data_IF_021783403581
#
_entry.id   IF_021783403581
#
_cell.length_a   1.000
_cell.length_b   1.000
_cell.length_c   1.000
_cell.angle_alpha   90.00
_cell.angle_beta   90.00
_cell.angle_gamma   90.00
#
_symmetry.space_group_name_H-M   'P 1'
#
loop_
_entity.id
_entity.type
_entity.pdbx_description
1 polymer ?
#
# COMPACT_ATOMS: atom_id res chain seq x y z
N UNK A 1 47.30 22.86 -43.44
CA UNK A 1 47.17 21.29 -43.16
C UNK A 1 46.49 20.60 -41.91
N UNK A 2 44.89 21.59 -41.89
CA UNK A 2 44.24 21.39 -40.37
C UNK A 2 42.79 22.11 -40.80
N UNK A 3 42.06 20.80 -41.43
CA UNK A 3 40.46 21.27 -41.65
C UNK A 3 39.92 19.78 -42.37
N UNK A 4 40.63 18.55 -42.29
CA UNK A 4 39.76 17.51 -42.56
C UNK A 4 39.64 16.27 -41.88
N UNK A 5 39.30 16.87 -40.59
CA UNK A 5 39.47 15.67 -39.46
C UNK A 5 38.06 15.43 -38.39
N UNK A 6 37.29 16.37 -38.65
CA UNK A 6 35.70 16.12 -38.27
C UNK A 6 34.54 16.75 -39.25
N UNK A 7 34.83 15.94 -40.04
CA UNK A 7 33.67 15.51 -40.68
C UNK A 7 33.23 13.72 -41.21
N UNK A 8 33.24 13.27 -39.86
CA UNK A 8 33.42 11.47 -40.40
C UNK A 8 31.78 11.04 -39.73
N UNK A 9 31.29 11.95 -38.35
CA UNK A 9 30.55 11.18 -37.22
C UNK A 9 29.19 12.37 -36.94
N UNK A 10 28.02 12.02 -37.27
CA UNK A 10 27.06 11.92 -37.77
C UNK A 10 26.30 12.05 -38.85
N UNK A 11 25.62 11.33 -39.64
CA UNK A 11 24.41 11.46 -40.08
C UNK A 11 22.94 11.23 -39.33
N UNK A 12 22.30 11.79 -39.49
CA UNK A 12 20.65 11.63 -38.85
C UNK A 12 20.05 10.44 -39.48
N UNK A 13 20.73 9.64 -40.22
CA UNK A 13 19.89 8.19 -40.70
C UNK A 13 20.10 6.77 -40.40
N UNK A 14 19.47 6.76 -39.33
CA UNK A 14 19.62 5.31 -38.50
C UNK A 14 18.78 4.73 -37.54
N UNK A 15 17.81 5.94 -37.29
CA UNK A 15 16.70 5.04 -36.06
C UNK A 15 16.01 3.97 -37.06
N UNK A 16 16.21 2.69 -37.24
CA UNK A 16 15.61 1.81 -37.39
C UNK A 16 14.18 1.83 -37.48
N UNK A 17 13.58 2.19 -38.94
CA UNK A 17 12.30 1.95 -38.84
C UNK A 17 11.36 0.96 -38.63
N UNK A 18 12.09 -0.47 -38.17
CA UNK A 18 11.71 -1.16 -37.54
C UNK A 18 11.36 -1.28 -35.99
N UNK A 19 12.42 -0.23 -35.67
CA UNK A 19 11.97 -0.46 -33.86
C UNK A 19 10.68 0.36 -33.47
N UNK A 20 9.94 1.69 -34.54
CA UNK A 20 8.77 2.40 -34.19
C UNK A 20 7.88 1.57 -33.78
N UNK A 21 7.42 0.57 -35.28
CA UNK A 21 6.13 0.00 -34.57
C UNK A 21 6.17 -0.83 -33.34
N UNK A 22 7.61 -1.96 -33.08
CA UNK A 22 7.65 -2.06 -31.88
C UNK A 22 7.69 -1.24 -30.58
N UNK A 23 8.15 0.20 -30.79
CA UNK A 23 8.07 0.49 -29.59
C UNK A 23 6.42 0.65 -29.18
N UNK A 24 5.95 1.43 -30.19
CA UNK A 24 4.32 1.99 -30.37
C UNK A 24 3.28 0.81 -29.81
N UNK A 25 3.54 -0.20 -30.35
CA UNK A 25 3.16 -1.29 -29.91
C UNK A 25 3.24 -2.15 -27.94
N UNK A 26 4.52 -1.91 -27.67
CA UNK A 26 4.90 -1.85 -26.42
C UNK A 26 3.96 -1.11 -25.68
N UNK A 27 4.37 0.73 -25.72
CA UNK A 27 3.87 1.67 -24.91
C UNK A 27 2.12 1.15 -25.13
N UNK A 28 1.24 0.85 -26.25
CA UNK A 28 0.27 0.95 -26.54
C UNK A 28 -0.81 -0.33 -25.28
N UNK A 29 0.57 -1.51 -24.77
CA UNK A 29 0.29 -2.58 -23.70
C UNK A 29 0.67 -1.76 -22.23
N UNK A 30 2.01 -1.58 -22.52
CA UNK A 30 2.69 -0.84 -21.54
C UNK A 30 1.69 -0.07 -20.34
N UNK A 31 1.00 1.18 -21.16
CA UNK A 31 0.85 2.05 -20.56
C UNK A 31 -0.54 2.16 -19.53
N UNK A 32 -1.64 1.07 -20.59
CA UNK A 32 -2.82 0.82 -19.56
C UNK A 32 -2.63 -0.41 -18.68
N UNK A 33 -1.78 -1.01 -19.14
CA UNK A 33 -1.27 -1.94 -17.71
C UNK A 33 -0.38 -1.61 -16.51
N UNK A 34 -0.30 -0.70 -16.45
CA UNK A 34 0.57 0.83 -15.59
C UNK A 34 -0.62 1.53 -15.23
N UNK A 35 -1.62 2.05 -16.32
CA UNK A 35 -2.76 2.70 -15.26
C UNK A 35 -3.85 2.19 -14.61
N UNK A 36 -3.45 0.67 -14.91
CA UNK A 36 -4.91 -0.14 -13.92
C UNK A 36 -4.32 -0.53 -12.68
N UNK A 37 -2.62 -1.43 -12.68
CA UNK A 37 -1.59 -1.91 -11.88
C UNK A 37 -1.53 -0.65 -10.73
N UNK A 38 -1.42 0.70 -11.01
CA UNK A 38 -0.86 1.88 -9.84
C UNK A 38 -2.76 2.05 -9.31
N UNK A 39 -3.52 2.23 -9.26
CA UNK A 39 -4.37 2.93 -8.47
C UNK A 39 -4.86 1.25 -7.28
N UNK A 40 -4.64 0.01 -8.26
CA UNK A 40 -4.59 -1.17 -7.56
C UNK A 40 -3.57 -1.20 -6.49
N UNK A 41 -2.37 -1.51 -6.45
CA UNK A 41 -1.32 -1.36 -5.53
C UNK A 41 -1.41 -0.02 -4.69
N UNK A 42 -1.91 1.44 -4.95
CA UNK A 42 -2.24 2.11 -4.02
C UNK A 42 -3.44 1.85 -3.59
N UNK A 43 -4.30 1.14 -4.03
CA UNK A 43 -5.50 0.90 -3.14
C UNK A 43 -5.27 0.28 -1.81
N UNK A 44 -4.39 -1.03 -2.21
CA UNK A 44 -4.05 -2.02 -1.16
C UNK A 44 -2.89 -1.76 -0.39
N UNK A 45 -2.10 -1.17 -0.56
CA UNK A 45 -1.03 -0.36 0.32
C UNK A 45 -1.53 0.56 1.02
N UNK A 46 -2.51 1.43 1.05
CA UNK A 46 -3.07 2.29 1.39
C UNK A 46 -4.48 1.88 2.57
N UNK A 47 -4.95 0.29 2.19
CA UNK A 47 -5.62 -0.08 2.77
C UNK A 47 -4.79 -0.81 3.84
N UNK A 48 -3.53 -1.30 3.95
CA UNK A 48 -2.82 -1.82 4.89
C UNK A 48 -2.13 -1.27 6.01
N UNK A 49 -2.61 0.21 6.01
CA UNK A 49 -1.88 1.42 6.79
C UNK A 49 -2.81 2.33 7.28
N UNK A 50 -4.05 1.43 7.53
CA UNK A 50 -5.06 2.49 8.52
C UNK A 50 -4.89 3.08 9.71
N UNK A 51 -4.84 4.25 9.90
CA UNK A 51 -4.29 4.71 11.28
C UNK A 51 -5.24 4.36 12.38
N UNK A 52 -5.04 3.77 13.36
CA UNK A 52 -5.69 3.72 14.51
C UNK A 52 -5.68 5.32 15.88
N UNK A 53 -6.72 5.19 16.22
CA UNK A 53 -6.96 6.40 16.91
C UNK A 53 -5.25 5.54 18.48
N UNK A 54 -4.14 6.44 18.74
CA UNK A 54 -3.42 5.64 19.96
C UNK A 54 -3.56 7.26 20.82
N UNK A 55 -3.46 6.93 22.05
CA UNK A 55 -3.23 7.88 23.19
C UNK A 55 -1.99 7.50 23.12
N UNK A 56 -1.46 9.02 23.40
CA UNK A 56 -0.01 9.86 23.61
C UNK A 56 0.29 9.03 25.19
N UNK A 57 -0.69 8.95 26.05
CA UNK A 57 0.17 8.93 27.07
C UNK A 57 -0.36 6.89 27.74
N UNK A 58 -0.14 6.42 27.21
CA UNK A 58 -1.00 4.91 27.60
C UNK A 58 0.27 3.89 27.77
N UNK A 59 1.00 3.96 29.48
CA UNK A 59 2.10 3.05 29.87
C UNK A 59 1.55 1.76 29.18
N UNK A 60 1.20 0.73 28.36
CA UNK A 60 1.02 -0.44 27.53
C UNK A 60 2.30 -1.46 27.23
N UNK A 61 2.28 -2.57 27.47
CA UNK A 61 2.75 -3.45 26.79
C UNK A 61 3.01 -3.52 25.33
N UNK A 62 4.08 -4.02 25.16
CA UNK A 62 4.42 -4.21 23.51
C UNK A 62 3.12 -4.85 22.73
N UNK A 63 2.31 -5.96 23.49
CA UNK A 63 1.24 -6.87 22.25
C UNK A 63 0.21 -5.85 22.42
N UNK A 64 -0.24 -5.74 23.62
CA UNK A 64 -1.40 -4.18 23.50
C UNK A 64 -1.16 -3.18 22.81
N UNK A 65 0.07 -2.50 22.70
CA UNK A 65 0.26 -1.43 21.74
C UNK A 65 -0.07 -1.84 20.66
N UNK A 66 0.89 -2.80 19.76
CA UNK A 66 0.77 -3.39 18.46
C UNK A 66 -0.68 -3.93 17.83
N UNK A 67 -1.50 -4.70 18.95
CA UNK A 67 -3.11 -4.67 18.79
C UNK A 67 -3.95 -3.62 18.63
N UNK A 68 -4.02 -2.44 19.50
CA UNK A 68 -4.76 -1.32 19.38
C UNK A 68 -4.09 -0.46 18.71
N UNK A 69 -3.01 -0.52 18.28
CA UNK A 69 -2.30 0.49 16.97
C UNK A 69 -3.41 0.60 15.97
N UNK A 70 -3.55 -1.45 15.68
CA UNK A 70 -3.90 -1.90 13.88
C UNK A 70 -4.65 -2.19 13.84
N UNK A 71 -5.41 -2.69 12.58
CA UNK A 71 -6.77 -3.66 12.58
C UNK A 71 -6.18 -4.17 11.51
N UNK A 72 -7.24 -5.46 10.79
CA UNK A 72 -7.08 -6.25 10.01
C UNK A 72 -8.10 -5.86 9.01
N UNK A 73 -8.25 -6.17 7.54
CA UNK A 73 -9.19 -6.50 7.04
C UNK A 73 -9.96 -7.90 6.77
N UNK A 74 -11.28 -8.29 6.73
CA UNK A 74 -11.71 -9.21 6.59
C UNK A 74 -11.17 -10.05 5.99
N UNK A 75 -11.07 -11.47 6.16
CA UNK A 75 -10.79 -12.85 5.54
C UNK A 75 -12.00 -13.13 4.27
N UNK A 76 -11.81 -13.12 2.75
CA UNK A 76 -12.55 -13.80 2.13
C UNK A 76 -11.39 -14.52 0.81
N UNK A 77 -11.71 -15.06 0.14
CA UNK A 77 -10.97 -15.61 -0.72
C UNK A 77 -10.76 -14.26 -1.71
N UNK A 78 -11.65 -13.59 -1.82
CA UNK A 78 -11.38 -12.22 -2.46
C UNK A 78 -10.68 -11.85 -2.02
N UNK A 79 -10.84 -11.05 -0.95
CA UNK A 79 -9.64 -10.01 0.26
C UNK A 79 -8.49 -10.31 -0.18
N UNK A 80 -8.24 -12.08 0.27
CA UNK A 80 -6.78 -12.65 0.29
C UNK A 80 -6.20 -12.26 -0.85
N UNK A 81 -6.92 -12.72 -1.93
CA UNK A 81 -6.39 -12.70 -3.53
C UNK A 81 -6.11 -11.39 -3.82
N UNK A 82 -6.90 -10.46 -3.65
CA UNK A 82 -7.06 -8.90 -3.98
C UNK A 82 -6.00 -8.06 -3.48
N UNK A 83 -5.68 -8.50 -1.99
CA UNK A 83 -4.61 -7.77 -0.79
C UNK A 83 -3.60 -8.56 -1.06
N UNK A 84 -3.10 -9.80 -1.67
CA UNK A 84 -1.98 -10.49 -1.51
C UNK A 84 -1.77 -11.02 0.29
N UNK A 85 -2.88 -10.90 0.85
CA UNK A 85 -2.61 -11.45 2.10
C UNK A 85 -2.31 -10.05 3.14
N UNK A 86 -2.77 -9.65 2.59
CA UNK A 86 -2.13 -7.68 3.64
C UNK A 86 -3.30 -7.57 4.38
N UNK A 87 -3.83 -8.11 4.10
CA UNK A 87 -5.65 -7.92 5.19
C UNK A 87 -4.63 -8.27 6.92
N UNK A 88 -3.63 -8.83 6.92
CA UNK A 88 -3.06 -9.49 8.20
C UNK A 88 -2.38 -9.21 9.02
N UNK A 89 -2.98 -6.91 9.21
CA UNK A 89 -2.17 -6.21 9.70
C UNK A 89 -1.69 -6.70 11.45
N UNK A 90 -2.48 -6.53 12.27
CA UNK A 90 -2.78 -7.14 13.56
C UNK A 90 -0.98 -8.76 13.50
N UNK A 91 -1.85 -9.79 12.96
CA UNK A 91 -0.82 -10.57 12.99
C UNK A 91 1.18 -10.41 12.20
N UNK A 92 0.96 -9.46 11.15
CA UNK A 92 2.13 -9.07 10.51
C UNK A 92 2.83 -7.91 11.83
N UNK A 93 1.95 -7.28 12.43
CA UNK A 93 3.03 -6.60 13.62
C UNK A 93 3.72 -7.28 14.92
N UNK A 94 2.57 -8.56 15.25
CA UNK A 94 3.26 -9.32 16.18
C UNK A 94 4.03 -10.74 15.90
N UNK A 95 4.02 -10.86 14.72
CA UNK A 95 5.32 -11.67 14.07
C UNK A 95 5.73 -11.27 12.59
N UNK A 96 6.23 -10.17 12.33
CA UNK A 96 7.21 -9.85 11.18
C UNK A 96 7.50 -10.96 10.54
N UNK A 97 8.29 -11.68 10.83
CA UNK A 97 9.22 -13.00 10.84
C UNK A 97 8.38 -13.70 10.04
N UNK A 98 6.67 -14.08 10.53
CA UNK A 98 6.62 -15.47 9.95
C UNK A 98 5.81 -15.17 8.44
N UNK A 99 5.84 -15.96 7.66
CA UNK A 99 5.38 -16.19 6.04
C UNK A 99 3.87 -15.96 6.31
N UNK A 100 2.99 -14.91 5.23
CA UNK A 100 2.12 -14.00 5.44
C UNK A 100 1.21 -15.73 5.03
N UNK A 101 1.35 -16.42 4.14
CA UNK A 101 0.44 -17.50 4.40
C UNK A 101 0.20 -17.85 5.41
N UNK A 102 1.07 -18.01 6.39
CA UNK A 102 0.33 -18.58 8.07
C UNK A 102 -0.56 -17.69 9.07
N UNK A 103 -0.50 -16.48 8.49
CA UNK A 103 -1.41 -15.60 9.03
C UNK A 103 -2.80 -15.61 9.65
N UNK A 104 -3.39 -16.45 8.43
CA UNK A 104 -5.21 -16.80 8.46
C UNK A 104 -4.92 -17.79 9.42
N UNK A 105 -3.54 -19.09 9.87
CA UNK A 105 -4.00 -20.12 11.09
C UNK A 105 -3.79 -19.07 12.27
N UNK A 106 -2.94 -18.29 12.63
CA UNK A 106 -2.48 -17.56 13.76
C UNK A 106 -3.66 -16.75 14.57
N UNK A 107 -4.39 -15.86 13.30
CA UNK A 107 -5.43 -14.46 13.65
C UNK A 107 -6.03 -15.23 14.06
N UNK A 108 -7.00 -16.24 14.20
CA UNK A 108 -8.33 -17.06 15.41
C UNK A 108 -7.68 -17.13 16.76
N UNK A 109 -5.85 -17.55 16.94
CA UNK A 109 -5.59 -17.54 18.38
C UNK A 109 -5.15 -16.45 18.98
N UNK A 110 -5.06 -15.28 17.97
CA UNK A 110 -4.54 -14.25 18.24
C UNK A 110 -6.07 -13.37 19.01
N UNK A 111 -6.96 -13.57 17.87
CA UNK A 111 -8.66 -12.84 18.42
C UNK A 111 -8.88 -13.45 19.74
N UNK A 112 -8.24 -15.09 20.12
CA UNK A 112 -8.87 -15.45 20.83
C UNK A 112 -8.15 -14.78 22.54
N UNK A 113 -6.63 -14.78 22.04
CA UNK A 113 -5.97 -14.39 23.21
C UNK A 113 -6.68 -13.15 23.15
N UNK A 114 -6.54 -11.96 22.66
CA UNK A 114 -7.27 -10.41 22.75
C UNK A 114 -8.47 -10.60 23.85
N UNK A 115 -9.47 -11.22 23.36
CA UNK A 115 -10.72 -11.52 24.31
C UNK A 115 -10.32 -12.29 25.52
N UNK A 116 -9.43 -13.04 25.78
CA UNK A 116 -8.95 -13.41 27.25
C UNK A 116 -8.66 -12.60 28.05
N UNK A 117 -7.95 -11.24 27.49
CA UNK A 117 -7.10 -10.29 28.14
C UNK A 117 -7.82 -9.02 27.83
N UNK A 118 -9.58 -8.96 27.22
CA UNK A 118 -10.16 -7.86 27.43
C UNK A 118 -9.61 -6.69 26.41
N UNK A 119 -8.70 -7.32 25.08
CA UNK A 119 -7.91 -6.44 24.29
C UNK A 119 -9.16 -6.22 22.98
N UNK A 120 -9.16 -5.10 22.64
CA UNK A 120 -9.71 -5.01 21.07
C UNK A 120 -9.53 -5.62 19.94
N UNK A 121 -9.63 -6.36 19.58
CA UNK A 121 -9.36 -7.24 18.04
C UNK A 121 -9.91 -6.28 16.76
N UNK A 122 -9.86 -6.06 16.33
CA UNK A 122 -10.52 -4.98 15.19
C UNK A 122 -10.27 -5.22 13.88
N UNK A 123 -11.34 -5.37 13.16
CA UNK A 123 -11.15 -6.56 11.97
C UNK A 123 -12.39 -6.25 10.78
N UNK A 124 -12.39 -4.93 10.00
CA UNK A 124 -12.95 -4.01 9.27
C UNK A 124 -13.34 -4.66 7.99
N UNK A 125 -14.70 -4.99 7.57
CA UNK A 125 -15.28 -4.75 6.00
C UNK A 125 -14.44 -4.19 5.45
N UNK A 126 -13.86 -4.71 3.90
CA UNK A 126 -12.72 -3.54 2.92
C UNK A 126 -13.59 -2.68 2.49
N UNK A 127 -14.69 -2.64 2.55
CA UNK A 127 -15.26 -1.08 1.92
C UNK A 127 -15.52 -0.41 3.25
N UNK A 128 -15.52 -0.54 4.26
CA UNK A 128 -15.51 0.37 5.50
C UNK A 128 -13.74 0.79 5.88
N UNK A 129 -12.84 -0.25 5.42
CA UNK A 129 -11.33 0.30 5.54
C UNK A 129 -10.59 1.45 4.83
N UNK A 130 -11.40 1.18 3.39
CA UNK A 130 -11.33 1.99 1.90
C UNK A 130 -11.61 3.27 2.54
N UNK A 131 -13.10 3.78 3.10
CA UNK A 131 -13.47 4.74 3.53
C UNK A 131 -13.34 5.12 4.84
N UNK A 132 -12.33 4.54 5.23
CA UNK A 132 -11.38 5.19 6.59
C UNK A 132 -10.51 6.03 6.18
N UNK A 133 -9.70 5.77 5.20
CA UNK A 133 -8.31 6.18 4.41
C UNK A 133 -9.00 7.75 4.14
N UNK A 134 -10.56 7.76 3.20
CA UNK A 134 -10.90 8.73 2.23
C UNK A 134 -11.28 9.81 3.32
N UNK A 135 -11.78 9.16 4.86
CA UNK A 135 -11.70 10.20 5.60
C UNK A 135 -10.96 10.49 6.20
N UNK A 136 -10.00 10.18 6.31
CA UNK A 136 -8.85 10.46 7.34
C UNK A 136 -7.83 11.54 5.98
N UNK A 137 -7.80 11.22 5.13
CA UNK A 137 -7.21 11.90 4.25
C UNK A 137 -7.97 13.40 3.67
N UNK A 138 -9.44 13.13 4.03
CA UNK A 138 -10.32 14.48 4.63
C UNK A 138 -10.36 15.16 5.80
N UNK A 139 -9.85 14.63 6.47
CA UNK A 139 -9.65 15.24 7.77
C UNK A 139 -8.13 16.06 8.10
N UNK A 140 -6.82 15.62 7.61
CA UNK A 140 -5.70 15.52 7.54
C UNK A 140 -5.17 16.79 6.60
N UNK A 141 -6.64 16.61 5.34
CA UNK A 141 -6.23 17.88 4.87
C UNK A 141 -7.36 19.37 5.03
N UNK A 142 -8.09 18.88 5.64
CA UNK A 142 -9.08 19.98 6.87
C UNK A 142 -8.02 20.72 7.67
N UNK A 143 -7.07 19.82 8.38
CA UNK A 143 -6.40 20.65 9.82
C UNK A 143 -5.45 21.55 9.14
N UNK A 144 -5.00 20.78 7.94
CA UNK A 144 -4.02 21.30 6.79
C UNK A 144 -4.37 22.76 6.43
N UNK A 145 -5.46 22.68 5.68
CA UNK A 145 -5.70 24.07 5.42
C UNK A 145 -6.48 24.77 6.36
N UNK A 146 -6.87 24.43 7.89
CA UNK A 146 -6.82 25.49 8.74
C UNK A 146 -5.37 26.11 8.87
N UNK A 147 -4.76 25.24 9.38
CA UNK A 147 -3.07 25.58 9.61
C UNK A 147 -2.81 26.70 8.75
N UNK A 148 -2.54 26.17 7.57
CA UNK A 148 -2.43 27.37 6.71
C UNK A 148 -2.73 28.28 6.25
N UNK A 149 -4.27 28.66 6.36
CA UNK A 149 -5.00 29.92 6.99
C UNK A 149 -5.50 30.42 7.87
N UNK A 150 -5.13 30.30 8.96
CA UNK A 150 -4.93 30.89 10.18
C UNK A 150 -3.78 31.55 10.62
N UNK A 151 -2.69 31.30 9.99
CA UNK A 151 -1.25 32.34 10.17
C UNK A 151 -1.63 33.52 9.80
#
# INVERSE_FOLDING_TARGET
MLSQVFQGLCKPSDVDATEKPQRVLTCSFYFPKRFLESPWFTCITQMSHIPMKMSIEENRDWLSTQVLATCNVEQSFFNDWFTGHLNFQIEHHLFPTMPRHNYHKVAPLVRSLCAKHGLQYVNKPMLTAFGDIVRALKKSGALWKDAYYET
#
